data_IF_094293070157
#
_entry.id   IF_094293070157
#
_cell.length_a   1.000
_cell.length_b   1.000
_cell.length_c   1.000
_cell.angle_alpha   90.00
_cell.angle_beta   90.00
_cell.angle_gamma   90.00
#
_symmetry.space_group_name_H-M   'P 1'
#
loop_
_entity.id
_entity.type
_entity.pdbx_description
1 polymer ?
#
# COMPACT_ATOMS: atom_id res chain seq x y z
N UNK A 1 -23.60 -23.00 9.36
CA UNK A 1 -21.92 -23.38 9.32
C UNK A 1 -21.56 -23.04 7.59
N UNK A 2 -21.32 -21.88 7.22
CA UNK A 2 -20.42 -21.60 6.02
C UNK A 2 -19.05 -21.75 5.84
N UNK A 3 -19.07 -22.83 5.45
CA UNK A 3 -17.32 -23.31 5.34
C UNK A 3 -16.99 -22.33 4.04
N UNK A 4 -16.29 -21.30 4.53
CA UNK A 4 -15.46 -20.45 3.35
C UNK A 4 -14.39 -21.33 2.90
N UNK A 5 -14.70 -21.45 1.50
CA UNK A 5 -13.68 -21.95 0.81
C UNK A 5 -13.01 -20.38 0.50
N UNK A 6 -11.31 -21.23 1.26
CA UNK A 6 -10.06 -20.64 1.02
C UNK A 6 -9.87 -20.75 -0.41
N UNK A 7 -9.41 -19.74 -1.30
CA UNK A 7 -8.61 -19.57 -2.54
C UNK A 7 -7.55 -19.99 -2.43
N UNK A 8 -6.69 -20.71 -3.39
CA UNK A 8 -5.38 -21.49 -4.00
C UNK A 8 -4.32 -19.82 -3.60
N UNK A 9 -5.23 -18.86 -4.41
CA UNK A 9 -4.53 -17.48 -4.16
C UNK A 9 -4.05 -16.71 -2.68
N UNK A 10 -5.87 -17.00 -1.46
CA UNK A 10 -5.49 -16.79 -0.16
C UNK A 10 -4.40 -17.60 0.80
N UNK A 11 -3.96 -18.91 0.32
CA UNK A 11 -3.29 -19.69 1.00
C UNK A 11 -1.91 -19.23 0.58
N UNK A 12 -1.34 -18.82 -0.82
CA UNK A 12 0.07 -18.42 -1.37
C UNK A 12 0.10 -16.95 -0.08
N UNK A 13 -0.93 -15.76 -0.18
CA UNK A 13 -0.43 -14.93 0.57
C UNK A 13 -0.39 -14.71 1.96
N UNK A 14 -1.36 -15.95 2.61
CA UNK A 14 -0.99 -16.12 3.75
C UNK A 14 0.98 -16.86 4.38
N UNK A 15 0.93 -17.84 3.19
CA UNK A 15 2.64 -18.31 3.46
C UNK A 15 3.67 -17.05 3.31
N UNK A 16 2.88 -16.70 2.73
CA UNK A 16 4.02 -15.17 2.28
C UNK A 16 4.48 -14.14 3.39
N UNK A 17 2.80 -13.97 4.28
CA UNK A 17 2.87 -13.05 5.66
C UNK A 17 3.26 -13.92 6.83
N UNK A 18 3.18 -15.09 6.32
CA UNK A 18 3.68 -16.23 7.13
C UNK A 18 5.05 -16.12 7.44
N UNK A 19 6.33 -16.28 5.99
CA UNK A 19 7.62 -15.68 6.17
C UNK A 19 8.14 -14.54 6.47
N UNK A 20 7.00 -13.80 6.49
CA UNK A 20 7.87 -12.39 6.81
C UNK A 20 7.92 -12.08 8.16
N UNK A 21 7.27 -13.30 9.07
CA UNK A 21 6.57 -12.95 10.20
C UNK A 21 5.57 -12.70 11.23
N UNK A 22 5.13 -11.76 10.40
CA UNK A 22 4.09 -11.11 10.56
C UNK A 22 2.88 -11.79 11.85
N UNK A 23 2.58 -12.93 11.56
CA UNK A 23 2.01 -13.40 12.86
C UNK A 23 2.44 -13.34 13.81
N UNK A 24 3.73 -13.46 14.37
CA UNK A 24 4.33 -13.10 15.45
C UNK A 24 3.82 -11.97 16.30
N UNK A 25 4.03 -10.84 15.80
CA UNK A 25 3.80 -9.55 15.64
C UNK A 25 2.19 -9.14 15.64
N UNK A 26 1.50 -9.25 14.35
CA UNK A 26 0.06 -8.77 14.71
C UNK A 26 -0.71 -10.31 15.14
N UNK A 27 -1.88 -9.42 15.86
CA UNK A 27 -3.39 -10.48 16.16
C UNK A 27 -4.14 -10.88 15.12
N UNK A 28 -4.47 -11.91 14.78
CA UNK A 28 -5.20 -12.74 14.35
C UNK A 28 -6.46 -11.73 13.38
N UNK A 29 -7.21 -10.48 14.05
CA UNK A 29 -7.83 -10.10 13.43
C UNK A 29 -7.28 -9.32 12.38
N UNK A 30 -5.87 -8.24 12.89
CA UNK A 30 -5.21 -7.64 12.16
C UNK A 30 -4.86 -8.54 10.63
N UNK A 31 -4.34 -9.39 10.64
CA UNK A 31 -3.59 -10.50 9.92
C UNK A 31 -4.75 -10.91 9.14
N UNK A 32 -5.86 -11.19 9.44
CA UNK A 32 -6.78 -11.22 8.44
C UNK A 32 -7.33 -10.21 7.54
N UNK A 33 -7.24 -8.99 8.19
CA UNK A 33 -7.36 -7.88 7.31
C UNK A 33 -6.23 -7.90 6.64
N UNK A 34 -5.23 -7.79 6.54
CA UNK A 34 -4.18 -8.10 5.74
C UNK A 34 -4.25 -8.72 4.38
N UNK A 35 -4.10 -9.82 4.76
CA UNK A 35 -5.01 -11.03 3.55
C UNK A 35 -6.37 -10.37 2.90
N UNK A 36 -7.58 -9.70 3.45
CA UNK A 36 -8.11 -9.65 2.98
C UNK A 36 -7.83 -8.20 1.60
N UNK A 37 -6.72 -7.15 2.37
CA UNK A 37 -6.41 -5.94 1.55
C UNK A 37 -5.47 -6.55 0.47
N UNK A 38 -4.54 -7.23 0.50
CA UNK A 38 -3.41 -7.88 -0.08
C UNK A 38 -4.76 -8.93 -1.44
N UNK A 39 -5.05 -9.50 -0.88
CA UNK A 39 -6.15 -10.56 -1.95
C UNK A 39 -6.36 -9.23 -3.19
N UNK A 40 -7.47 -7.99 -1.89
CA UNK A 40 -8.22 -7.51 -2.74
C UNK A 40 -7.50 -6.62 -4.11
N UNK A 41 -6.31 -5.95 -3.41
CA UNK A 41 -4.90 -5.00 -4.56
C UNK A 41 -4.45 -6.13 -5.59
N UNK A 42 -4.84 -6.96 -5.42
CA UNK A 42 -3.80 -8.11 -6.57
C UNK A 42 -4.91 -8.63 -7.66
N UNK A 43 -6.48 -8.12 -7.32
CA UNK A 43 -7.31 -8.47 -8.14
C UNK A 43 -7.92 -8.16 -9.20
N UNK A 44 -7.42 -8.08 -10.61
CA UNK A 44 -7.74 -8.27 -11.77
C UNK A 44 -9.06 -6.84 -12.29
N UNK A 45 -9.78 -6.31 -11.05
CA UNK A 45 -10.67 -5.22 -11.32
C UNK A 45 -10.24 -4.13 -9.96
N UNK A 46 -9.37 -4.18 -9.28
CA UNK A 46 -8.89 -3.38 -8.50
C UNK A 46 -8.63 -1.84 -9.17
N UNK A 47 -9.43 -1.02 -9.05
CA UNK A 47 -9.50 0.68 -9.32
C UNK A 47 -8.90 1.43 -8.53
N UNK A 48 -8.59 0.84 -7.40
CA UNK A 48 -8.22 2.01 -5.84
C UNK A 48 -8.75 2.32 -5.07
N UNK A 49 -10.09 1.23 -4.52
CA UNK A 49 -11.32 1.77 -3.96
C UNK A 49 -11.88 0.49 -3.25
N UNK A 50 -11.89 0.80 -1.93
CA UNK A 50 -12.36 0.12 -1.21
C UNK A 50 -13.69 -1.02 -1.06
N UNK A 51 -14.62 -0.96 -2.63
CA UNK A 51 -15.16 -1.27 -2.66
C UNK A 51 -14.82 -2.56 -3.81
N UNK A 52 -13.80 -2.19 -4.62
CA UNK A 52 -12.99 -3.16 -5.24
C UNK A 52 -12.75 -4.36 -4.59
N UNK A 53 -11.85 -4.14 -3.47
CA UNK A 53 -11.45 -4.85 -2.18
C UNK A 53 -12.68 -6.10 -1.48
N UNK A 54 -13.63 -5.06 -1.56
CA UNK A 54 -14.52 -5.68 -0.95
C UNK A 54 -15.27 -6.95 -1.76
N UNK A 55 -15.83 -6.29 -2.92
CA UNK A 55 -15.81 -6.78 -3.93
C UNK A 55 -15.50 -8.55 -4.36
N UNK A 56 -13.94 -8.08 -4.71
CA UNK A 56 -13.01 -9.02 -4.88
C UNK A 56 -12.11 -10.26 -4.33
N UNK A 57 -12.12 -9.31 -3.01
CA UNK A 57 -11.66 -10.64 -1.94
C UNK A 57 -12.87 -11.25 -1.53
N UNK A 58 -12.76 -12.63 -0.81
CA UNK A 58 -13.55 -13.21 -0.45
C UNK A 58 -13.59 -13.55 0.83
N UNK A 59 -14.01 -12.30 1.16
CA UNK A 59 -14.05 -11.64 2.60
C UNK A 59 -15.75 -11.48 2.95
N UNK A 60 -16.24 -12.47 3.60
CA UNK A 60 -17.83 -12.50 4.86
C UNK A 60 -18.02 -11.17 4.98
N UNK A 61 -17.38 -10.62 5.29
CA UNK A 61 -17.92 -9.16 5.89
C UNK A 61 -18.00 -7.93 5.34
N UNK A 62 -18.87 -7.27 5.80
CA UNK A 62 -19.11 -5.93 5.30
C UNK A 62 -18.24 -4.90 4.83
N UNK A 63 -18.00 -3.89 4.13
CA UNK A 63 -17.11 -3.21 3.30
C UNK A 63 -16.63 -2.27 4.72
N UNK A 64 -17.82 -2.26 5.36
CA UNK A 64 -17.61 -1.17 6.64
C UNK A 64 -16.37 -1.67 7.58
N UNK A 65 -16.10 -2.63 7.78
CA UNK A 65 -15.22 -3.52 8.10
C UNK A 65 -13.93 -2.94 7.72
N UNK A 66 -13.45 -2.64 6.65
CA UNK A 66 -12.16 -2.26 6.15
C UNK A 66 -12.10 -0.92 6.22
N UNK A 67 -13.17 -0.52 6.01
CA UNK A 67 -13.20 1.72 6.35
C UNK A 67 -12.91 1.33 8.01
N UNK A 68 -13.30 1.07 8.71
CA UNK A 68 -13.17 0.76 10.60
C UNK A 68 -11.99 0.38 10.25
N UNK A 69 -10.96 -0.29 9.82
CA UNK A 69 -9.71 -0.91 10.19
C UNK A 69 -8.69 0.13 9.95
N UNK A 70 -8.77 0.53 8.24
CA UNK A 70 -7.99 1.83 8.35
C UNK A 70 -7.91 3.45 9.24
N UNK A 71 -9.22 3.22 9.43
CA UNK A 71 -9.15 4.35 10.44
C UNK A 71 -9.19 4.24 11.75
N UNK A 72 -9.44 3.16 12.37
CA UNK A 72 -9.51 2.81 13.78
C UNK A 72 -9.08 1.52 14.40
N UNK A 73 -8.24 1.06 13.27
CA UNK A 73 -7.41 0.00 13.59
C UNK A 73 -6.66 0.13 14.42
N UNK A 74 -5.90 -0.89 15.24
CA UNK A 74 -4.57 -0.29 16.41
C UNK A 74 -3.88 -1.47 15.85
N UNK A 75 -3.00 -1.38 15.01
CA UNK A 75 -1.64 -2.34 14.79
C UNK A 75 -0.89 -1.32 14.59
N UNK A 76 0.34 -1.39 14.38
CA UNK A 76 1.78 -0.74 14.04
C UNK A 76 1.73 -0.97 13.00
N UNK A 77 1.92 0.21 11.70
CA UNK A 77 2.18 0.01 10.13
C UNK A 77 3.33 0.39 9.93
N UNK A 78 4.56 1.20 10.94
CA UNK A 78 5.95 1.20 11.14
C UNK A 78 6.20 -0.43 10.86
N UNK A 79 6.14 -1.11 11.85
CA UNK A 79 6.65 -2.17 11.93
C UNK A 79 6.03 -3.28 10.72
N UNK A 80 4.85 -2.75 9.69
CA UNK A 80 4.86 -3.87 8.58
C UNK A 80 5.52 -2.97 7.43
N UNK A 81 5.82 -1.99 7.36
CA UNK A 81 6.71 -0.75 6.31
C UNK A 81 8.22 -1.45 6.88
N UNK A 82 8.55 -1.63 8.07
CA UNK A 82 10.22 -1.97 8.53
C UNK A 82 10.12 -3.36 7.75
N UNK A 83 9.16 -4.58 7.94
CA UNK A 83 9.72 -5.48 7.32
C UNK A 83 9.36 -5.67 6.38
N UNK A 84 8.90 -5.09 5.20
CA UNK A 84 9.07 -4.63 3.90
C UNK A 84 9.94 -4.45 3.56
N UNK A 85 10.92 -3.35 4.06
CA UNK A 85 11.66 -2.27 3.59
C UNK A 85 13.14 -3.73 3.93
N UNK A 86 13.04 -4.30 5.29
CA UNK A 86 14.59 -5.05 5.33
C UNK A 86 13.92 -6.44 4.19
N UNK A 87 12.97 -6.84 3.50
CA UNK A 87 12.98 -7.33 2.55
C UNK A 87 13.31 -7.56 1.36
N UNK A 88 13.03 -5.96 0.79
CA UNK A 88 12.99 -5.30 0.14
C UNK A 88 14.85 -5.04 0.02
N UNK A 89 15.54 -4.62 1.45
CA UNK A 89 16.62 -4.42 0.89
C UNK A 89 17.50 -5.79 0.96
N UNK A 90 17.34 -6.86 1.67
CA UNK A 90 17.66 -8.37 1.38
C UNK A 90 17.99 -8.34 -0.33
N UNK A 91 16.86 -8.62 -0.50
CA UNK A 91 16.66 -8.89 -2.18
C UNK A 91 17.36 -7.93 -3.03
N UNK A 92 17.36 -6.99 -3.21
CA UNK A 92 18.25 -5.91 -3.66
C UNK A 92 19.83 -6.03 -3.46
N UNK A 93 19.82 -6.08 -2.58
CA UNK A 93 21.63 -6.39 -1.97
C UNK A 93 22.38 -7.78 -2.60
N UNK A 94 21.08 -8.84 -3.00
CA UNK A 94 21.41 -10.17 -3.12
C UNK A 94 21.63 -10.07 -4.96
N UNK A 95 20.71 -9.52 -5.28
CA UNK A 95 21.27 -9.01 -6.46
C UNK A 95 22.07 -8.47 -6.94
N UNK A 96 22.36 -7.40 -6.12
CA UNK A 96 24.29 -6.35 -6.15
C UNK A 96 24.58 -7.65 -6.34
N UNK A 97 24.65 -8.30 -5.35
CA UNK A 97 25.87 -9.28 -5.63
C UNK A 97 26.08 -10.24 -7.07
N UNK A 98 24.87 -10.41 -6.78
CA UNK A 98 24.65 -11.81 -8.88
C UNK A 98 25.29 -11.20 -10.05
N UNK A 99 24.58 -9.64 -10.04
CA UNK A 99 25.31 -9.42 -10.94
C UNK A 99 26.43 -8.46 -11.22
N UNK A 100 26.90 -7.70 -9.73
CA UNK A 100 27.81 -7.21 -10.07
C UNK A 100 27.64 -5.74 -10.45
N UNK A 101 26.35 -5.06 -9.76
CA UNK A 101 25.76 -3.91 -10.14
C UNK A 101 25.72 -3.08 -8.90
N UNK A 102 25.89 -2.05 -8.91
CA UNK A 102 25.81 -0.85 -7.73
C UNK A 102 23.80 -0.97 -7.62
N UNK A 103 23.64 -0.63 -5.86
CA UNK A 103 21.99 -0.06 -6.05
C UNK A 103 21.86 1.55 -6.40
N UNK A 104 21.17 1.25 -6.81
CA UNK A 104 20.74 3.21 -6.98
C UNK A 104 19.16 3.20 -6.04
N UNK A 105 19.51 4.26 -5.25
CA UNK A 105 18.55 4.80 -4.59
C UNK A 105 17.67 6.08 -5.50
N UNK A 106 16.51 5.98 -6.25
CA UNK A 106 16.00 6.84 -6.83
C UNK A 106 14.72 7.64 -5.98
N UNK A 107 14.95 9.13 -5.48
CA UNK A 107 14.06 9.83 -5.09
C UNK A 107 13.53 10.67 -6.39
N UNK A 108 12.07 10.63 -6.06
CA UNK A 108 11.51 11.05 -7.21
C UNK A 108 9.73 11.79 -5.95
N UNK A 109 9.60 12.97 -6.75
CA UNK A 109 8.17 13.21 -6.03
C UNK A 109 7.10 12.85 -7.20
N UNK A 110 5.71 12.51 -6.60
CA UNK A 110 4.99 11.52 -7.46
C UNK A 110 3.29 12.19 -6.22
N UNK A 111 2.85 12.76 -7.79
CA UNK A 111 1.17 13.26 -7.27
C UNK A 111 0.04 12.56 -7.70
N UNK A 112 -0.48 12.25 -6.65
CA UNK A 112 -2.10 11.64 -6.42
C UNK A 112 -3.07 12.75 -6.64
N UNK A 113 -3.33 12.80 -7.64
CA UNK A 113 -4.69 13.74 -7.87
C UNK A 113 -5.78 12.83 -7.89
N UNK A 114 -6.94 13.98 -6.77
CA UNK A 114 -8.07 14.32 -5.95
C UNK A 114 -9.09 15.20 -6.77
N UNK A 115 -10.36 14.35 -6.46
CA UNK A 115 -11.80 14.89 -7.48
C UNK A 115 -11.30 16.41 -6.40
N UNK A 116 -11.43 17.91 -6.50
CA UNK A 116 -11.57 18.75 -6.18
C UNK A 116 -12.77 18.94 -5.14
N UNK A 117 -12.86 19.32 -4.25
CA UNK A 117 -14.23 19.38 -2.89
C UNK A 117 -15.06 20.49 -3.35
N UNK A 118 -16.29 20.36 -4.02
CA UNK A 118 -17.52 21.91 -4.24
C UNK A 118 -17.02 22.40 -2.97
N UNK A 119 -17.31 23.87 -3.31
CA UNK A 119 -17.75 25.10 -2.83
C UNK A 119 -18.36 24.85 -1.67
N UNK A 120 -19.89 23.89 -1.69
CA UNK A 120 -20.33 23.39 -0.83
C UNK A 120 -19.58 22.70 0.57
N UNK A 121 -18.67 21.97 0.41
CA UNK A 121 -18.00 21.13 0.88
C UNK A 121 -17.10 21.36 2.38
N UNK A 122 -18.30 21.07 3.49
CA UNK A 122 -17.52 21.99 5.09
C UNK A 122 -15.97 20.98 5.30
N UNK A 123 -15.80 19.98 4.88
CA UNK A 123 -15.02 19.21 4.93
C UNK A 123 -14.21 18.91 3.87
N UNK A 124 -13.01 18.86 3.45
CA UNK A 124 -12.44 18.43 2.44
C UNK A 124 -11.45 17.16 3.08
N UNK A 125 -10.88 15.95 1.90
CA UNK A 125 -9.94 15.10 2.32
C UNK A 125 -9.08 15.59 3.02
N UNK A 126 -8.41 14.89 3.91
CA UNK A 126 -7.36 15.21 4.95
C UNK A 126 -5.93 15.31 4.11
N UNK A 127 -5.17 16.65 4.44
CA UNK A 127 -3.93 16.12 3.65
C UNK A 127 -3.45 16.55 1.68
N UNK A 128 -5.08 17.06 1.80
CA UNK A 128 -5.33 17.15 -0.03
C UNK A 128 -4.95 18.67 0.20
N UNK A 129 -4.22 19.43 -0.75
CA UNK A 129 -4.10 20.68 -1.37
C UNK A 129 -4.15 20.64 -3.01
N UNK A 130 -3.47 22.21 -3.18
CA UNK A 130 -3.36 22.35 -4.43
C UNK A 130 -1.59 22.70 -4.92
N UNK A 131 -1.32 21.58 -5.45
CA UNK A 131 0.10 21.51 -6.10
C UNK A 131 0.44 21.70 -7.46
N UNK A 132 1.77 22.19 -7.83
CA UNK A 132 1.84 22.42 -9.28
C UNK A 132 2.48 21.25 -10.02
N UNK A 133 1.34 20.59 -10.95
CA UNK A 133 1.54 19.96 -11.53
C UNK A 133 2.67 20.08 -12.94
N UNK A 134 4.31 19.65 -13.04
CA UNK A 134 5.03 20.06 -14.09
C UNK A 134 4.27 19.09 -15.27
N UNK A 135 3.70 18.34 -15.37
CA UNK A 135 3.22 17.44 -16.23
C UNK A 135 2.03 17.84 -16.92
N UNK A 136 1.31 18.60 -16.21
CA UNK A 136 0.04 19.49 -16.18
C UNK A 136 -0.14 20.99 -16.65
N UNK A 137 1.33 21.59 -16.51
CA UNK A 137 1.45 23.09 -16.47
C UNK A 137 0.37 23.69 -15.69
N UNK A 138 -0.08 22.97 -14.72
CA UNK A 138 -0.96 23.89 -13.86
C UNK A 138 -1.28 23.11 -12.63
N UNK A 139 -2.20 23.89 -11.17
CA UNK A 139 -2.36 23.93 -10.12
C UNK A 139 -3.65 22.49 -9.90
N UNK A 140 -2.96 21.40 -8.96
CA UNK A 140 -3.95 20.17 -9.41
C UNK A 140 -4.48 20.00 -7.72
N UNK A 141 -5.19 19.78 -7.88
CA UNK A 141 -5.68 19.19 -6.26
C UNK A 141 -5.46 17.48 -5.92
N UNK A 142 -5.05 17.39 -4.55
CA UNK A 142 -4.46 16.18 -4.47
C UNK A 142 -3.45 15.43 -3.47
N UNK A 143 -2.80 14.90 -2.53
CA UNK A 143 -1.65 14.79 -2.15
C UNK A 143 -0.31 14.69 -2.96
N UNK A 144 0.75 15.32 -2.60
CA UNK A 144 1.73 15.14 -3.03
C UNK A 144 3.23 14.47 -2.52
N UNK A 145 3.28 13.09 -2.76
CA UNK A 145 4.54 12.66 -1.99
C UNK A 145 5.74 12.44 -2.39
N UNK A 146 6.83 12.17 -1.66
CA UNK A 146 8.00 11.62 -2.04
C UNK A 146 8.44 10.09 -2.22
N UNK A 147 9.04 9.42 -2.87
CA UNK A 147 8.61 8.10 -2.72
C UNK A 147 10.52 7.45 -3.15
N UNK A 148 10.56 6.62 -2.56
CA UNK A 148 12.33 6.42 -2.49
C UNK A 148 11.64 4.76 -2.87
N UNK A 149 12.81 4.49 -3.98
CA UNK A 149 12.84 3.34 -4.68
C UNK A 149 13.95 2.48 -5.15
N UNK A 150 14.96 1.42 -4.81
CA UNK A 150 16.15 0.99 -4.68
C UNK A 150 15.82 -0.06 -6.25
N UNK A 151 16.93 0.28 -6.90
CA UNK A 151 17.12 -0.41 -8.25
C UNK A 151 18.37 -1.03 -8.14
N UNK A 152 18.50 -2.06 -8.98
CA UNK A 152 19.63 -3.22 -9.10
C UNK A 152 19.20 -3.52 -10.67
N UNK A 153 20.26 -3.38 -11.67
CA UNK A 153 19.98 -3.73 -12.88
C UNK A 153 18.63 -3.76 -13.71
N UNK A 154 17.72 -4.43 -13.56
CA UNK A 154 16.20 -4.79 -14.01
C UNK A 154 15.18 -4.68 -12.66
N UNK A 155 15.59 -5.15 -11.34
CA UNK A 155 15.16 -5.14 -10.44
C UNK A 155 14.71 -4.08 -9.52
N UNK A 156 13.54 -3.72 -9.53
CA UNK A 156 13.27 -2.62 -8.64
C UNK A 156 12.51 -3.10 -7.42
N UNK A 157 12.58 -2.30 -6.41
CA UNK A 157 11.71 -2.44 -5.35
C UNK A 157 11.02 -0.89 -4.72
N UNK A 158 9.84 -0.55 -4.18
CA UNK A 158 9.76 0.64 -3.27
C UNK A 158 9.80 0.19 -1.90
N UNK A 159 10.69 1.13 -1.48
CA UNK A 159 11.46 1.07 -0.22
C UNK A 159 10.65 2.41 1.26
N UNK A 160 10.88 3.36 0.41
CA UNK A 160 9.98 4.41 1.58
C UNK A 160 8.54 4.95 0.51
N UNK A 161 8.05 6.13 1.43
CA UNK A 161 7.12 7.41 0.79
C UNK A 161 7.12 8.22 1.74
N UNK A 162 7.00 9.12 1.52
CA UNK A 162 6.41 10.63 2.73
C UNK A 162 5.80 11.12 2.15
N UNK A 163 4.41 11.36 2.54
CA UNK A 163 3.40 12.59 2.11
C UNK A 163 4.05 13.79 2.17
N UNK A 164 3.97 14.97 1.54
CA UNK A 164 4.21 16.56 1.71
C UNK A 164 3.05 16.67 3.03
N UNK A 165 3.73 17.47 3.91
CA UNK A 165 2.20 18.41 4.49
C UNK A 165 2.42 19.59 4.14
N UNK A 166 1.02 20.10 4.12
CA UNK A 166 0.82 21.60 3.52
C UNK A 166 1.01 22.43 5.40
N UNK A 167 1.80 23.38 5.05
CA UNK A 167 1.95 24.03 6.26
C UNK A 167 0.60 25.15 6.73
#
# INVERSE_FOLDING_TARGET
>A
MSHLYKTAHQTEIQHLLQKLNLPLYYSKPVMNQLVHFVEGFLAHGFSGTLTDIHRESCHSRNRRTLSHFLTHGKWDEHHLLHVVQESAWKAIHQEAKRIQEPIFVIVDDTFCEKTKPSSQAMFSMQGTDFHHSHTKGKRVWGHERVEQILRCGDVIFPYQFQRYESK
#
